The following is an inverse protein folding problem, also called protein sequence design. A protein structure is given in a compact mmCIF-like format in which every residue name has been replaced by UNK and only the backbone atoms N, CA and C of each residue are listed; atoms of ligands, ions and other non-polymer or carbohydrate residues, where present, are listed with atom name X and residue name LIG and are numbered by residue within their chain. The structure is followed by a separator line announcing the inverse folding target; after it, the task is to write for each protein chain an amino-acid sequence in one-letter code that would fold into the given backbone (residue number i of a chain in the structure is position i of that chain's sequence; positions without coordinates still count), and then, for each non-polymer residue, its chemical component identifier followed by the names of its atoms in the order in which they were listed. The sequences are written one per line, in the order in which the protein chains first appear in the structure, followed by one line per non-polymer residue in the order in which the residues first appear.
data_IF_628996757278
#
_entry.id   IF_628996757278
#
_cell.length_a   1.000
_cell.length_b   1.000
_cell.length_c   1.000
_cell.angle_alpha   90.00
_cell.angle_beta   90.00
_cell.angle_gamma   90.00
#
_symmetry.space_group_name_H-M   'P 1'
#
loop_
_entity.id
_entity.type
_entity.pdbx_description
1 polymer ?
#
# COMPACT_ATOMS: atom_id res chain seq x y z
N UNK A 1 33.52 -51.69 -67.71
CA UNK A 1 33.50 -50.26 -66.53
C UNK A 1 32.07 -50.26 -66.12
N UNK A 2 31.64 -50.23 -65.11
CA UNK A 2 30.18 -49.80 -64.82
C UNK A 2 30.31 -48.74 -64.00
N UNK A 3 29.41 -47.81 -64.15
CA UNK A 3 29.57 -46.51 -63.76
C UNK A 3 28.04 -46.26 -62.79
N UNK A 4 27.79 -46.94 -61.21
CA UNK A 4 26.31 -46.64 -61.05
C UNK A 4 26.14 -45.22 -60.30
N UNK A 5 24.85 -44.96 -60.87
CA UNK A 5 24.42 -43.48 -60.37
C UNK A 5 23.75 -43.82 -58.98
N UNK A 6 24.15 -42.63 -58.36
CA UNK A 6 23.48 -43.07 -56.43
C UNK A 6 22.73 -41.07 -56.74
N UNK A 7 21.23 -41.53 -56.72
CA UNK A 7 20.43 -40.84 -56.46
C UNK A 7 20.48 -40.24 -54.76
N UNK A 8 20.78 -39.44 -54.37
CA UNK A 8 20.15 -39.10 -52.73
C UNK A 8 19.41 -38.35 -52.40
N UNK A 9 18.48 -39.24 -51.92
CA UNK A 9 17.28 -38.53 -51.43
C UNK A 9 17.68 -38.03 -49.92
N UNK A 10 17.52 -36.61 -49.89
CA UNK A 10 17.14 -35.89 -48.89
C UNK A 10 16.12 -35.64 -48.20
N UNK A 11 15.82 -36.85 -46.93
CA UNK A 11 14.71 -36.50 -45.99
C UNK A 11 14.84 -35.24 -45.03
N UNK A 12 14.89 -33.97 -45.05
CA UNK A 12 14.40 -33.37 -44.01
C UNK A 12 13.20 -33.65 -43.61
N UNK A 13 13.77 -33.95 -42.30
CA UNK A 13 12.97 -34.25 -40.81
C UNK A 13 12.58 -32.85 -40.68
N UNK A 14 11.42 -32.43 -40.42
CA UNK A 14 10.93 -31.46 -39.94
C UNK A 14 10.98 -31.72 -38.41
N UNK A 15 11.58 -31.53 -37.53
CA UNK A 15 11.20 -32.02 -36.04
C UNK A 15 10.33 -31.01 -35.75
N UNK A 16 9.35 -31.42 -35.35
CA UNK A 16 7.97 -30.94 -34.66
C UNK A 16 8.13 -30.47 -33.46
N UNK A 17 8.47 -29.05 -33.50
CA UNK A 17 8.53 -28.42 -32.44
C UNK A 17 6.98 -28.43 -31.71
N UNK A 18 6.70 -29.27 -30.52
CA UNK A 18 5.37 -28.82 -30.04
C UNK A 18 4.98 -27.86 -29.84
N UNK A 19 3.84 -27.19 -30.75
CA UNK A 19 3.18 -25.74 -30.48
C UNK A 19 2.85 -25.35 -29.08
N UNK A 20 3.71 -24.83 -28.41
CA UNK A 20 3.81 -24.29 -27.07
C UNK A 20 3.13 -23.16 -26.13
N UNK A 21 2.45 -22.70 -25.30
CA UNK A 21 1.64 -22.02 -24.70
C UNK A 21 2.73 -21.46 -24.41
N UNK A 22 3.35 -19.97 -24.54
CA UNK A 22 4.00 -19.00 -24.04
C UNK A 22 3.32 -17.79 -23.70
N UNK A 23 4.35 -17.63 -22.16
CA UNK A 23 4.07 -16.09 -21.52
C UNK A 23 4.35 -15.44 -21.83
N UNK A 24 3.56 -14.27 -21.93
CA UNK A 24 3.93 -12.33 -22.41
C UNK A 24 4.45 -12.12 -20.96
N UNK A 25 5.28 -11.33 -20.74
CA UNK A 25 5.94 -10.44 -19.73
C UNK A 25 5.83 -9.38 -20.19
N UNK A 26 5.81 -8.13 -19.44
CA UNK A 26 6.09 -6.59 -18.92
C UNK A 26 6.99 -6.22 -18.19
N UNK A 27 8.43 -6.44 -17.97
CA UNK A 27 8.79 -6.74 -16.50
C UNK A 27 8.67 -7.86 -16.09
N UNK A 28 8.48 -7.93 -14.26
CA UNK A 28 8.26 -8.51 -13.73
C UNK A 28 6.51 -9.70 -13.70
N UNK A 29 5.41 -8.65 -14.79
CA UNK A 29 4.21 -8.88 -14.69
C UNK A 29 4.00 -10.00 -15.91
N UNK A 30 3.26 -10.87 -15.81
CA UNK A 30 2.68 -12.20 -17.08
C UNK A 30 1.28 -11.57 -17.18
N UNK A 31 1.92 -10.15 -18.35
CA UNK A 31 0.54 -9.71 -19.10
C UNK A 31 -0.64 -10.01 -20.05
N UNK A 32 0.36 -11.11 -20.19
CA UNK A 32 -0.60 -12.53 -21.67
C UNK A 32 0.04 -13.75 -21.58
N UNK A 33 -0.63 -14.42 -22.71
CA UNK A 33 -0.32 -15.70 -22.85
C UNK A 33 -0.50 -15.42 -24.46
N UNK A 34 1.12 -16.34 -25.60
CA UNK A 34 0.46 -16.34 -26.71
C UNK A 34 0.34 -18.27 -27.30
N UNK A 35 -0.70 -18.15 -27.44
CA UNK A 35 -1.20 -19.58 -27.87
C UNK A 35 -1.30 -19.72 -29.51
N UNK A 36 -0.86 -20.93 -29.67
CA UNK A 36 -0.31 -21.17 -31.04
C UNK A 36 -1.47 -21.79 -32.18
N UNK A 37 -2.00 -20.97 -33.32
CA UNK A 37 -2.86 -20.90 -33.95
C UNK A 37 -3.44 -22.24 -34.26
N UNK A 38 -2.21 -23.26 -34.16
CA UNK A 38 -2.58 -24.68 -34.55
C UNK A 38 -3.43 -25.37 -33.90
N UNK A 39 -3.42 -24.89 -32.61
CA UNK A 39 -4.47 -25.29 -31.41
C UNK A 39 -5.88 -24.89 -31.89
N UNK A 40 -6.11 -23.80 -32.47
CA UNK A 40 -7.28 -23.71 -33.06
C UNK A 40 -7.95 -24.02 -34.73
N UNK A 41 -7.15 -25.43 -35.20
CA UNK A 41 -7.13 -25.64 -36.31
C UNK A 41 -8.85 -25.85 -36.36
N UNK A 42 -9.64 -25.44 -37.83
CA UNK A 42 -10.72 -25.33 -38.35
C UNK A 42 -11.43 -24.37 -37.30
N UNK A 43 -10.99 -23.59 -36.79
CA UNK A 43 -12.40 -22.63 -36.38
C UNK A 43 -11.76 -20.91 -36.92
N UNK A 44 -12.90 -20.79 -37.66
CA UNK A 44 -12.67 -19.11 -38.49
C UNK A 44 -12.47 -18.32 -37.23
N UNK A 45 -11.37 -17.48 -37.68
CA UNK A 45 -10.58 -16.77 -36.97
C UNK A 45 -11.31 -15.08 -35.89
N UNK A 46 -12.47 -15.06 -36.64
CA UNK A 46 -13.19 -13.67 -36.41
C UNK A 46 -14.10 -14.84 -34.94
N UNK A 47 -14.29 -16.38 -35.05
CA UNK A 47 -14.61 -17.13 -34.24
C UNK A 47 -14.15 -17.46 -32.84
N UNK A 48 -12.71 -17.21 -33.17
CA UNK A 48 -12.08 -17.25 -31.71
C UNK A 48 -12.16 -16.98 -30.55
N UNK A 49 -12.21 -15.67 -30.78
CA UNK A 49 -12.41 -14.83 -29.44
C UNK A 49 -14.03 -15.56 -28.40
N UNK A 50 -14.80 -16.04 -29.32
CA UNK A 50 -16.01 -16.59 -28.38
C UNK A 50 -15.92 -17.68 -28.00
N UNK A 51 -15.20 -18.53 -28.49
CA UNK A 51 -15.31 -20.12 -28.19
C UNK A 51 -13.54 -20.25 -27.58
N UNK A 52 -12.80 -19.76 -27.42
CA UNK A 52 -11.77 -19.72 -26.43
C UNK A 52 -11.83 -18.89 -25.48
N UNK A 53 -11.07 -19.72 -24.40
CA UNK A 53 -11.52 -19.42 -23.24
C UNK A 53 -10.43 -20.19 -22.29
N UNK A 54 -9.91 -18.83 -21.15
CA UNK A 54 -8.61 -19.25 -20.30
C UNK A 54 -9.56 -19.51 -19.24
N UNK A 55 -9.07 -20.57 -17.97
CA UNK A 55 -9.48 -20.28 -16.68
C UNK A 55 -8.12 -21.04 -16.10
N UNK A 56 -8.92 -20.76 -14.66
CA UNK A 56 -7.90 -20.96 -13.65
C UNK A 56 -8.31 -22.43 -13.41
N UNK A 57 -7.02 -23.37 -13.08
CA UNK A 57 -7.51 -25.21 -12.77
C UNK A 57 -7.40 -25.01 -11.50
N UNK A 58 -8.39 -25.97 -10.69
CA UNK A 58 -8.55 -25.83 -9.19
C UNK A 58 -9.04 -25.02 -8.52
N UNK A 59 -10.11 -23.88 -9.55
CA UNK A 59 -11.09 -23.20 -8.63
C UNK A 59 -12.44 -24.25 -9.27
N UNK A 60 -13.34 -23.73 -8.35
CA UNK A 60 -14.66 -24.22 -8.54
C UNK A 60 -15.68 -23.43 -9.51
N UNK A 61 -14.91 -22.35 -9.86
CA UNK A 61 -15.46 -21.07 -11.00
C UNK A 61 -15.04 -21.66 -11.77
N UNK A 62 -16.71 -21.89 -12.47
CA UNK A 62 -17.00 -22.11 -13.87
C UNK A 62 -16.20 -20.87 -14.87
N UNK A 63 -15.96 -20.21 -14.56
CA UNK A 63 -15.77 -18.46 -15.07
C UNK A 63 -14.60 -18.61 -15.77
N UNK A 64 -14.47 -17.69 -17.09
CA UNK A 64 -13.21 -17.53 -17.36
C UNK A 64 -12.78 -16.55 -17.50
N UNK A 65 -11.56 -16.41 -17.66
CA UNK A 65 -10.51 -14.77 -17.50
C UNK A 65 -10.98 -14.05 -18.67
N UNK A 66 -11.87 -13.03 -18.01
CA UNK A 66 -11.88 -11.81 -19.16
C UNK A 66 -10.58 -10.76 -19.53
N UNK A 67 -10.53 -10.87 -20.81
CA UNK A 67 -9.39 -10.53 -21.44
C UNK A 67 -9.34 -10.12 -23.01
N UNK A 68 -8.34 -9.45 -24.07
CA UNK A 68 -8.83 -9.10 -25.17
C UNK A 68 -8.06 -10.20 -25.90
N UNK A 69 -8.38 -10.63 -27.09
CA UNK A 69 -7.92 -11.68 -27.89
C UNK A 69 -7.21 -10.76 -29.32
N UNK A 70 -6.49 -11.12 -29.86
CA UNK A 70 -5.71 -10.97 -30.85
C UNK A 70 -5.14 -12.19 -31.95
N UNK A 71 -5.41 -11.95 -32.72
CA UNK A 71 -5.38 -13.26 -34.25
C UNK A 71 -4.72 -12.97 -35.02
N UNK A 72 -3.26 -13.23 -34.57
CA UNK A 72 -2.31 -13.36 -35.77
C UNK A 72 -2.13 -14.56 -36.88
N UNK A 73 -0.85 -14.31 -37.92
CA UNK A 73 -0.71 -15.63 -38.41
C UNK A 73 -0.64 -17.10 -37.65
N UNK A 74 0.27 -17.24 -36.97
CA UNK A 74 0.49 -18.29 -36.55
C UNK A 74 0.63 -18.42 -34.59
N UNK A 75 -0.03 -17.39 -34.15
CA UNK A 75 -0.40 -17.48 -32.67
C UNK A 75 -1.55 -16.68 -32.50
N UNK A 76 -2.54 -16.87 -31.55
CA UNK A 76 -3.28 -15.87 -30.87
C UNK A 76 -2.83 -15.35 -29.35
N UNK A 77 -2.45 -14.16 -29.02
CA UNK A 77 -2.46 -13.65 -28.28
C UNK A 77 -3.44 -13.11 -27.30
N UNK A 78 -3.97 -13.70 -25.52
CA UNK A 78 -4.56 -12.98 -25.32
C UNK A 78 -3.94 -11.99 -24.02
N UNK A 79 -4.72 -11.32 -23.55
CA UNK A 79 -3.69 -10.40 -22.44
C UNK A 79 -5.27 -10.00 -21.61
N UNK A 80 -5.12 -10.69 -20.30
CA UNK A 80 -6.39 -10.55 -19.23
C UNK A 80 -6.77 -8.98 -18.82
N UNK A 81 -7.99 -8.73 -18.46
CA UNK A 81 -8.33 -7.52 -17.58
C UNK A 81 -7.12 -7.19 -16.96
N UNK A 82 -6.45 -8.56 -15.59
CA UNK A 82 -5.81 -8.54 -14.69
C UNK A 82 -4.41 -9.22 -15.05
N UNK A 83 -3.43 -9.07 -14.85
CA UNK A 83 -2.19 -9.98 -15.00
C UNK A 83 -2.08 -11.32 -14.64
N UNK A 84 -1.79 -12.14 -15.02
CA UNK A 84 -2.14 -13.38 -14.34
C UNK A 84 -1.35 -13.89 -13.13
N UNK A 85 -1.60 -14.08 -11.95
CA UNK A 85 -0.91 -14.50 -11.01
C UNK A 85 0.24 -15.58 -10.86
N UNK A 86 1.18 -14.95 -10.22
CA UNK A 86 2.24 -16.37 -9.98
C UNK A 86 2.05 -17.33 -9.66
N UNK A 87 2.64 -18.72 -9.43
CA UNK A 87 2.02 -19.62 -8.97
C UNK A 87 0.77 -20.31 -9.20
N UNK A 88 -0.08 -19.78 -9.66
CA UNK A 88 -1.01 -19.89 -10.60
C UNK A 88 -0.81 -21.07 -11.94
N UNK A 89 -1.52 -21.53 -11.79
CA UNK A 89 -1.77 -22.77 -13.27
C UNK A 89 -3.23 -22.46 -13.98
N UNK A 90 -3.56 -22.14 -15.48
CA UNK A 90 -4.15 -21.93 -15.94
C UNK A 90 -4.28 -22.84 -17.32
N UNK A 91 -5.42 -23.30 -17.78
CA UNK A 91 -6.18 -23.81 -19.20
C UNK A 91 -6.59 -23.12 -20.08
N UNK A 92 -5.99 -23.29 -21.16
CA UNK A 92 -7.03 -23.14 -22.48
C UNK A 92 -8.20 -23.77 -22.95
N UNK A 93 -9.01 -23.85 -23.26
CA UNK A 93 -9.97 -24.44 -23.70
C UNK A 93 -10.44 -23.70 -24.95
N UNK A 94 -10.98 -24.70 -25.83
CA UNK A 94 -11.73 -24.32 -26.96
C UNK A 94 -13.10 -24.85 -27.08
N UNK A 95 -14.07 -24.36 -27.53
CA UNK A 95 -15.18 -25.07 -27.34
C UNK A 95 -15.50 -25.90 -26.09
N UNK A 96 -14.77 -25.60 -24.86
CA UNK A 96 -15.03 -26.63 -23.60
C UNK A 96 -14.08 -27.71 -23.35
N UNK A 97 -13.46 -28.28 -24.62
CA UNK A 97 -12.19 -28.87 -24.09
C UNK A 97 -10.57 -28.30 -24.49
N UNK A 98 -10.37 -29.09 -23.51
CA UNK A 98 -9.12 -28.55 -22.89
C UNK A 98 -8.14 -28.64 -23.87
N UNK A 99 -7.16 -27.53 -24.42
CA UNK A 99 -6.16 -27.46 -25.43
C UNK A 99 -4.81 -27.66 -24.90
N UNK A 100 -4.39 -27.15 -23.82
CA UNK A 100 -3.36 -27.44 -23.23
C UNK A 100 -3.34 -26.22 -22.12
N UNK A 101 -2.14 -26.60 -21.44
CA UNK A 101 -2.33 -25.75 -19.83
C UNK A 101 -0.81 -24.84 -19.90
N UNK A 102 -0.73 -24.13 -19.10
CA UNK A 102 0.64 -23.03 -19.19
C UNK A 102 0.34 -22.71 -16.93
N UNK A 103 1.46 -22.73 -16.77
CA UNK A 103 1.56 -22.07 -15.24
C UNK A 103 2.77 -21.04 -15.14
N UNK A 104 2.14 -19.90 -14.49
CA UNK A 104 3.23 -18.56 -13.94
C UNK A 104 3.91 -18.88 -13.33
N UNK A 105 5.20 -19.30 -13.27
CA UNK A 105 6.11 -19.12 -12.33
C UNK A 105 6.38 -18.29 -11.38
N UNK A 106 6.63 -18.94 -10.20
CA UNK A 106 6.28 -18.06 -8.50
C UNK A 106 7.93 -17.06 -8.87
N UNK A 107 7.22 -16.08 -7.92
CA UNK A 107 8.29 -14.99 -7.92
C UNK A 107 9.56 -15.62 -7.20
N UNK A 108 11.45 -14.83 -7.91
CA UNK A 108 12.22 -15.26 -7.08
C UNK A 108 12.15 -14.59 -5.43
N UNK A 109 12.75 -15.14 -4.73
CA UNK A 109 12.76 -14.93 -3.66
C UNK A 109 13.56 -13.89 -3.09
N UNK A 110 14.24 -13.05 -3.85
CA UNK A 110 14.57 -11.84 -3.87
C UNK A 110 13.61 -10.68 -3.79
N UNK A 111 12.41 -10.92 -4.84
CA UNK A 111 11.33 -10.30 -5.68
C UNK A 111 9.90 -10.34 -4.35
N UNK A 112 10.31 -11.25 -2.88
CA UNK A 112 8.88 -10.84 -1.81
C UNK A 112 8.49 -9.63 -1.50
N UNK A 113 7.51 -9.69 -1.37
CA UNK A 113 7.16 -8.59 -0.76
C UNK A 113 7.79 -7.95 0.82
N UNK A 114 8.13 -7.04 1.04
CA UNK A 114 8.47 -6.85 3.14
C UNK A 114 7.86 -5.48 3.54
N UNK A 115 7.58 -5.95 4.64
CA UNK A 115 6.99 -4.67 5.68
C UNK A 115 8.05 -3.84 5.42
N UNK A 116 8.17 -2.45 5.34
CA UNK A 116 9.06 -1.74 5.30
C UNK A 116 9.12 -1.17 7.14
N UNK A 117 7.66 -0.57 7.41
CA UNK A 117 7.37 0.16 8.37
C UNK A 117 6.19 -0.13 9.08
N UNK A 118 6.25 -0.29 10.40
CA UNK A 118 4.78 0.12 10.92
C UNK A 118 4.94 1.61 11.94
N UNK A 119 3.99 2.52 11.52
CA UNK A 119 3.59 3.95 12.11
C UNK A 119 2.47 3.65 13.21
N UNK A 120 2.84 4.10 14.03
CA UNK A 120 3.23 4.96 14.68
C UNK A 120 4.73 4.39 15.29
N UNK A 121 5.87 4.96 15.02
CA UNK A 121 7.41 4.34 14.86
C UNK A 121 7.53 4.15 16.98
N UNK A 122 7.00 4.79 17.50
CA UNK A 122 7.10 4.45 18.63
C UNK A 122 6.57 3.47 19.83
N UNK A 123 7.25 2.87 20.48
CA UNK A 123 6.55 1.91 21.21
C UNK A 123 5.64 2.07 22.66
N UNK A 124 5.65 3.52 22.78
CA UNK A 124 4.74 3.68 23.85
C UNK A 124 3.43 4.87 22.93
N UNK A 125 2.31 4.07 22.90
CA UNK A 125 1.31 4.78 22.40
C UNK A 125 -0.39 5.36 23.59
N UNK A 126 -1.24 6.21 23.26
CA UNK A 126 -2.46 6.57 24.20
C UNK A 126 -3.10 5.54 23.68
N UNK A 127 -3.67 4.78 25.11
CA UNK A 127 -5.08 3.95 24.68
C UNK A 127 -6.19 4.76 23.80
N UNK A 128 -6.33 5.44 23.25
CA UNK A 128 -7.09 6.56 22.15
C UNK A 128 -6.23 6.25 20.50
N UNK A 129 -5.21 5.24 20.76
CA UNK A 129 -4.35 5.59 19.44
C UNK A 129 -5.49 5.28 18.35
N UNK A 130 -5.34 6.26 17.25
CA UNK A 130 -6.88 6.00 16.14
C UNK A 130 -5.78 5.06 14.69
N UNK A 131 -5.06 5.52 14.20
CA UNK A 131 -4.27 4.68 13.35
C UNK A 131 -2.79 4.20 13.49
N UNK A 132 -2.87 3.07 12.51
CA UNK A 132 -1.53 2.27 12.02
C UNK A 132 -1.59 2.30 10.75
N UNK A 133 -0.06 2.64 10.31
CA UNK A 133 0.08 3.00 8.88
C UNK A 133 1.03 1.50 8.61
N UNK A 134 0.78 0.38 7.35
CA UNK A 134 1.84 -0.56 6.87
C UNK A 134 2.40 -0.41 5.94
N UNK A 135 3.81 0.16 5.90
CA UNK A 135 4.41 0.72 4.56
C UNK A 135 5.47 -0.87 3.90
N UNK A 136 4.84 -1.17 2.62
CA UNK A 136 5.26 -2.60 2.40
C UNK A 136 6.15 -2.27 0.93
N UNK A 137 7.08 -2.90 0.76
CA UNK A 137 8.22 -2.50 -0.79
C UNK A 137 7.08 -2.36 -2.16
N UNK A 138 6.42 -3.38 -2.20
CA UNK A 138 5.61 -3.24 -3.51
C UNK A 138 3.99 -3.47 -2.74
N UNK A 139 3.17 -3.36 -4.35
CA UNK A 139 2.00 -2.96 -4.27
C UNK A 139 1.29 -4.70 -3.42
N UNK A 140 0.17 -4.66 -2.61
CA UNK A 140 -0.09 -5.74 -1.85
C UNK A 140 -1.43 -6.08 -2.54
N UNK A 141 -2.24 -7.79 -1.83
CA UNK A 141 -3.52 -7.59 -1.89
C UNK A 141 -4.31 -6.95 -1.39
N UNK A 142 -5.51 -6.30 -1.99
CA UNK A 142 -6.36 -5.73 -0.65
C UNK A 142 -7.59 -6.24 -0.67
N UNK A 143 -8.42 -5.99 0.26
CA UNK A 143 -10.01 -6.20 0.50
C UNK A 143 -9.74 -7.63 1.56
N UNK A 144 -8.88 -8.03 2.08
CA UNK A 144 -8.75 -8.76 2.98
C UNK A 144 -8.06 -8.42 4.59
N UNK A 145 -7.33 -7.59 4.80
CA UNK A 145 -6.38 -7.23 5.69
C UNK A 145 -6.76 -7.60 6.88
N UNK A 146 -8.04 -7.68 7.20
CA UNK A 146 -8.76 -8.81 8.38
C UNK A 146 -8.26 -9.64 8.36
N UNK A 147 -7.50 -10.72 7.22
CA UNK A 147 -7.28 -11.91 7.30
C UNK A 147 -5.98 -12.11 7.89
N UNK A 148 -5.52 -11.12 7.77
CA UNK A 148 -3.85 -11.07 7.81
C UNK A 148 -2.93 -9.98 8.68
N UNK A 149 -4.08 -9.23 9.84
CA UNK A 149 -3.47 -8.80 10.68
C UNK A 149 -4.58 -8.58 12.04
N UNK A 150 -3.85 -9.05 13.06
CA UNK A 150 -3.98 -8.84 14.45
C UNK A 150 -3.37 -8.09 15.35
N UNK A 151 -4.18 -7.88 15.77
CA UNK A 151 -3.53 -7.58 17.01
C UNK A 151 -3.89 -8.40 18.97
N UNK A 152 -2.66 -8.40 19.26
CA UNK A 152 -2.11 -9.19 20.21
C UNK A 152 -2.32 -9.12 21.62
N UNK A 153 -3.13 -9.18 22.93
CA UNK A 153 -2.74 -8.79 24.06
C UNK A 153 -2.39 -9.59 25.49
N UNK A 154 -1.51 -8.97 25.44
CA UNK A 154 -0.20 -9.90 26.94
C UNK A 154 0.15 -11.10 26.14
N UNK A 155 0.37 -10.86 24.76
CA UNK A 155 1.03 -12.08 24.28
C UNK A 155 0.36 -13.56 23.74
N UNK A 156 -1.22 -13.22 23.87
CA UNK A 156 -1.74 -14.90 24.00
C UNK A 156 -3.27 -14.26 23.21
N UNK A 157 -3.74 -13.30 23.80
CA UNK A 157 -5.28 -12.66 23.48
C UNK A 157 -5.56 -11.74 22.47
N UNK A 158 -6.20 -12.36 21.43
CA UNK A 158 -6.42 -11.70 20.37
C UNK A 158 -7.70 -11.13 20.42
N UNK A 159 -6.89 -9.23 19.98
CA UNK A 159 -8.46 -8.01 20.66
C UNK A 159 -9.22 -8.62 18.91
N UNK A 160 -10.09 -9.28 19.69
CA UNK A 160 -10.96 -9.28 18.44
C UNK A 160 -11.75 -7.87 17.71
N UNK A 161 -12.18 -7.71 16.60
CA UNK A 161 -12.69 -6.45 15.77
C UNK A 161 -12.04 -5.31 16.15
N UNK A 162 -10.98 -4.69 16.77
CA UNK A 162 -10.03 -4.21 17.15
C UNK A 162 -9.95 -3.19 15.80
N UNK A 163 -9.90 -3.32 14.90
CA UNK A 163 -10.07 -2.87 13.49
C UNK A 163 -11.38 -2.42 12.91
N UNK A 164 -11.31 -1.50 12.01
CA UNK A 164 -12.16 -0.89 11.67
C UNK A 164 -12.53 -2.11 10.08
N UNK A 165 -13.67 -2.32 10.02
CA UNK A 165 -13.59 -2.89 8.54
C UNK A 165 -14.07 -2.11 7.41
N UNK A 166 -13.42 -1.78 6.69
CA UNK A 166 -13.45 -0.59 6.08
C UNK A 166 -13.62 -1.58 4.41
N UNK A 167 -14.69 -1.09 3.70
CA UNK A 167 -14.93 -1.70 2.22
C UNK A 167 -15.34 -0.82 1.04
N UNK A 168 -14.12 -0.57 0.78
CA UNK A 168 -12.68 -0.63 0.12
C UNK A 168 -12.24 -0.16 1.20
N UNK A 169 -10.97 -1.14 1.64
CA UNK A 169 -9.65 -0.88 2.24
C UNK A 169 -9.04 0.52 2.31
N UNK A 170 -8.23 1.10 3.49
CA UNK A 170 -7.83 2.69 2.76
C UNK A 170 -6.54 2.48 2.08
N UNK A 171 -6.23 2.43 1.14
CA UNK A 171 -5.12 2.09 0.50
C UNK A 171 -4.23 3.27 -0.41
N UNK A 172 -3.40 3.56 0.22
CA UNK A 172 -2.54 4.64 -0.95
C UNK A 172 -2.89 4.42 -2.74
N UNK A 173 -2.67 5.47 -3.49
CA UNK A 173 -2.62 4.89 -5.13
C UNK A 173 -1.83 3.79 -5.57
N UNK A 174 -1.18 3.47 -4.87
CA UNK A 174 -0.34 2.27 -5.44
C UNK A 174 -0.36 1.18 -4.36
N UNK A 175 -0.72 1.09 -3.48
CA UNK A 175 -1.45 0.18 -2.59
C UNK A 175 -0.22 -0.51 -1.84
N UNK A 176 0.98 0.67 -1.70
CA UNK A 176 2.07 0.16 -1.04
C UNK A 176 2.02 0.34 0.71
N UNK A 177 0.86 1.35 0.76
CA UNK A 177 0.54 1.99 2.62
C UNK A 177 -0.84 2.20 2.61
N UNK A 178 -1.05 0.90 3.42
CA UNK A 178 -2.81 0.19 4.54
C UNK A 178 -2.76 1.36 5.38
N UNK A 179 -3.80 2.60 5.33
CA UNK A 179 -4.01 2.89 6.96
C UNK A 179 -5.54 1.84 7.46
N UNK A 180 -4.75 1.25 8.57
CA UNK A 180 -5.59 0.58 9.59
C UNK A 180 -6.22 1.48 10.60
N UNK A 181 -7.71 1.92 10.49
CA UNK A 181 -8.54 2.38 11.66
C UNK A 181 -8.57 1.48 12.92
N UNK A 182 -8.17 1.84 14.35
CA UNK A 182 -8.58 1.09 15.42
C UNK A 182 -10.12 1.66 15.41
N UNK A 183 -11.56 0.86 15.55
CA UNK A 183 -12.25 1.14 15.46
C UNK A 183 -12.58 2.54 16.39
N UNK A 184 -13.14 3.71 15.43
CA UNK A 184 -13.62 4.78 15.98
C UNK A 184 -14.90 4.60 16.45
N UNK A 185 -15.53 3.77 16.77
CA UNK A 185 -16.76 3.97 17.49
C UNK A 185 -16.39 2.94 18.96
N UNK A 186 -15.09 2.60 18.91
CA UNK A 186 -15.19 2.22 20.59
C UNK A 186 -13.99 2.31 21.31
N UNK A 187 -12.86 3.63 20.58
CA UNK A 187 -12.50 4.76 20.71
C UNK A 187 -13.25 6.09 21.75
N UNK A 188 -14.65 6.41 20.80
CA UNK A 188 -15.29 7.44 21.49
C UNK A 188 -16.25 7.05 22.38
N UNK A 189 -16.35 7.65 23.59
CA UNK A 189 -16.74 6.91 25.04
C UNK A 189 -18.04 6.90 24.97
N UNK A 190 -18.57 7.81 24.22
CA UNK A 190 -20.31 7.65 24.22
C UNK A 190 -21.16 7.08 22.70
N UNK A 191 -20.14 6.69 22.19
CA UNK A 191 -20.91 5.44 21.70
C UNK A 191 -21.26 4.05 21.84
N UNK A 192 -22.60 3.36 21.05
CA UNK A 192 -22.59 2.54 21.43
C UNK A 192 -21.87 1.31 21.56
N UNK A 193 -21.15 0.61 20.41
CA UNK A 193 -19.86 -0.04 20.00
C UNK A 193 -18.92 0.17 21.39
N UNK A 194 -18.73 1.20 22.04
CA UNK A 194 -17.70 1.35 22.96
C UNK A 194 -18.38 0.35 24.31
N UNK A 195 -19.66 1.11 24.95
CA UNK A 195 -20.76 0.25 26.14
C UNK A 195 -20.43 -0.94 25.68
N UNK A 196 -20.35 -1.64 24.66
CA UNK A 196 -20.71 -3.00 24.17
C UNK A 196 -19.56 -3.90 24.35
N UNK A 197 -18.58 -3.22 23.22
CA UNK A 197 -17.64 -4.07 23.27
C UNK A 197 -15.84 -3.32 24.07
N UNK A 198 -16.23 -2.42 24.97
CA UNK A 198 -15.53 -1.65 25.45
C UNK A 198 -13.88 -1.34 24.23
N UNK A 199 -12.80 -0.15 24.66
CA UNK A 199 -12.25 -0.06 23.93
C UNK A 199 -10.94 -0.59 23.28
N UNK A 200 -10.56 -0.82 21.49
CA UNK A 200 -9.69 -1.41 21.45
C UNK A 200 -8.82 -2.01 22.28
N UNK A 201 -8.04 -1.06 22.91
CA UNK A 201 -7.16 -0.78 23.69
C UNK A 201 -7.08 -0.27 25.34
N UNK A 202 -6.21 -0.94 26.30
CA UNK A 202 -6.91 -0.21 27.77
C UNK A 202 -5.47 0.35 28.27
N UNK A 203 -5.40 1.40 29.02
CA UNK A 203 -4.32 2.05 29.51
C UNK A 203 -3.51 1.00 30.76
N UNK A 204 -1.98 1.06 30.03
CA UNK A 204 -0.80 0.35 30.73
C UNK A 204 -1.04 -0.82 30.52
N UNK A 205 -1.90 -1.33 28.95
CA UNK A 205 -1.98 -2.67 28.50
C UNK A 205 -0.62 -2.90 27.61
N UNK A 206 -0.30 -4.27 27.27
CA UNK A 206 0.65 -4.58 26.57
C UNK A 206 0.18 -5.02 25.03
N UNK A 207 0.84 -4.81 23.99
CA UNK A 207 0.06 -5.10 22.64
C UNK A 207 1.18 -5.49 21.95
N UNK A 208 0.59 -6.66 21.09
CA UNK A 208 1.71 -6.52 19.65
C UNK A 208 0.64 -6.97 18.50
N UNK A 209 1.37 -6.15 17.28
CA UNK A 209 0.75 -6.08 16.04
C UNK A 209 1.20 -7.53 15.24
N UNK A 210 0.04 -8.06 15.18
CA UNK A 210 1.11 -9.43 14.01
C UNK A 210 0.65 -9.01 12.25
N UNK A 211 1.26 -8.89 11.35
CA UNK A 211 1.47 -9.08 10.16
C UNK A 211 1.93 -10.76 9.38
N UNK A 212 0.44 -11.69 9.11
CA UNK A 212 0.64 -12.72 8.44
C UNK A 212 1.88 -12.89 7.05
N UNK A 213 2.58 -13.37 7.52
CA UNK A 213 3.41 -14.71 6.18
C UNK A 213 2.40 -14.60 5.01
N UNK A 214 1.24 -14.99 5.16
CA UNK A 214 0.23 -15.27 4.21
C UNK A 214 -0.05 -14.92 3.23
N UNK A 215 0.19 -13.00 3.75
CA UNK A 215 -0.42 -11.84 2.75
C UNK A 215 0.16 -11.82 2.00
N UNK A 216 -0.26 -11.89 0.62
CA UNK A 216 0.66 -11.72 -0.66
C UNK A 216 0.47 -10.43 -1.60
N UNK A 217 1.37 -10.23 -2.60
CA UNK A 217 1.23 -9.19 -2.83
C UNK A 217 0.51 -9.36 -3.99
N UNK A 218 0.29 -8.15 -5.09
CA UNK A 218 -0.61 -8.20 -6.12
C UNK A 218 -0.09 -9.14 -7.70
N UNK A 219 1.09 -10.06 -7.51
CA UNK A 219 1.91 -10.72 -7.94
C UNK A 219 1.62 -12.01 -7.99
N UNK A 220 0.74 -12.58 -6.61
CA UNK A 220 0.63 -13.59 -5.48
C UNK A 220 1.85 -13.74 -5.01
N UNK A 221 2.72 -13.10 -4.30
CA UNK A 221 4.17 -13.64 -4.02
C UNK A 221 3.63 -13.84 -2.70
N UNK A 222 3.90 -14.38 -1.27
CA UNK A 222 3.65 -14.29 0.44
C UNK A 222 4.60 -13.22 0.69
N UNK A 223 4.50 -12.68 1.66
CA UNK A 223 5.64 -11.90 2.54
C UNK A 223 6.64 -13.04 3.13
N UNK A 224 7.96 -12.98 3.26
CA UNK A 224 8.67 -14.05 3.74
C UNK A 224 8.19 -14.75 5.01
N UNK A 225 8.13 -14.34 6.25
CA UNK A 225 7.99 -13.92 7.79
C UNK A 225 7.13 -13.25 7.93
N UNK A 226 6.86 -13.82 9.01
CA UNK A 226 5.79 -12.93 10.21
C UNK A 226 6.46 -11.37 10.45
N UNK A 227 5.66 -10.64 10.31
CA UNK A 227 5.61 -8.84 10.79
C UNK A 227 5.20 -9.07 12.35
N UNK A 228 6.04 -8.14 13.42
CA UNK A 228 5.39 -7.90 14.59
C UNK A 228 6.10 -6.38 14.92
N UNK A 229 4.96 -6.16 15.90
CA UNK A 229 5.36 -4.65 16.79
C UNK A 229 5.10 -4.77 17.80
N UNK A 230 5.91 -4.48 19.35
CA UNK A 230 5.04 -4.23 20.21
C UNK A 230 5.08 -3.21 20.61
N UNK A 231 3.99 -2.72 21.43
CA UNK A 231 3.87 -1.70 22.54
C UNK A 231 3.07 -1.50 23.27
N UNK A 232 3.35 -0.66 24.45
CA UNK A 232 3.05 -0.33 25.46
C UNK A 232 1.75 0.75 25.57
N UNK A 233 0.91 0.67 26.47
CA UNK A 233 -0.34 2.03 26.25
C UNK A 233 -0.07 2.89 27.01
N UNK A 234 -0.43 4.18 27.15
CA UNK A 234 -0.12 5.33 27.98
C UNK A 234 -1.73 5.94 28.41
N UNK A 235 -1.69 6.72 29.37
CA UNK A 235 -2.97 7.22 29.51
C UNK A 235 -3.57 7.95 27.65
N UNK A 236 -4.69 8.09 28.14
CA UNK A 236 -5.69 9.13 26.69
C UNK A 236 -4.79 9.86 26.69
N UNK A 237 -4.70 10.21 25.23
CA UNK A 237 -4.67 11.86 24.79
C UNK A 237 -5.79 12.30 24.60
N UNK A 238 -6.19 13.80 24.88
CA UNK A 238 -7.51 14.12 25.11
C UNK A 238 -7.31 15.40 24.69
N UNK A 239 -6.06 16.54 23.89
CA UNK A 239 -5.57 17.52 24.04
C UNK A 239 -5.23 17.60 22.59
N UNK A 240 -5.23 18.51 21.55
CA UNK A 240 -5.26 19.16 20.40
C UNK A 240 -3.84 19.64 20.68
N UNK A 241 -2.79 19.48 19.43
CA UNK A 241 -1.40 19.67 19.12
C UNK A 241 -1.28 21.04 19.62
N UNK A 242 -0.29 21.96 19.95
CA UNK A 242 -0.46 22.86 20.28
C UNK A 242 0.74 24.03 19.36
N UNK A 243 0.46 24.45 18.09
CA UNK A 243 1.57 24.89 16.99
C UNK A 243 2.68 25.72 17.55
N UNK A 244 1.87 26.74 18.10
CA UNK A 244 2.38 28.04 19.03
C UNK A 244 3.82 27.35 20.32
N UNK A 245 3.58 26.17 20.76
CA UNK A 245 4.89 25.46 21.24
C UNK A 245 5.85 24.80 20.33
N UNK A 246 5.64 24.58 18.95
CA UNK A 246 6.36 23.87 18.24
C UNK A 246 8.13 24.55 18.69
N UNK A 247 9.16 23.93 18.54
CA UNK A 247 10.42 24.30 18.38
C UNK A 247 10.62 24.63 17.04
N UNK A 248 11.33 25.49 16.47
CA UNK A 248 11.62 25.83 15.06
C UNK A 248 13.06 25.85 15.12
N UNK A 249 13.89 25.15 14.26
CA UNK A 249 15.29 25.48 14.43
C UNK A 249 15.57 26.02 12.83
N UNK A 250 15.84 27.19 12.59
CA UNK A 250 16.36 27.56 11.43
C UNK A 250 17.75 27.56 10.73
N UNK A 251 17.84 26.86 9.59
CA UNK A 251 19.18 26.86 8.77
C UNK A 251 19.95 28.03 9.04
N UNK A 252 21.02 28.01 8.70
CA UNK A 252 21.93 28.60 8.18
C UNK A 252 21.93 29.28 7.07
N UNK A 253 21.44 30.74 6.52
CA UNK A 253 21.36 31.38 5.06
C UNK A 253 22.75 30.88 4.19
N UNK A 254 22.62 31.02 3.20
CA UNK A 254 23.70 30.85 2.25
C UNK A 254 23.61 29.31 1.81
N UNK A 255 22.89 28.61 2.60
CA UNK A 255 22.95 26.74 2.78
C UNK A 255 22.12 26.10 2.09
N UNK A 256 21.67 24.68 2.10
CA UNK A 256 20.95 24.02 2.21
C UNK A 256 20.69 22.78 2.81
N UNK A 257 20.97 23.42 4.43
CA UNK A 257 20.56 22.87 5.36
C UNK A 257 19.16 22.60 5.66
N UNK A 258 18.65 21.78 6.43
CA UNK A 258 17.29 21.63 6.50
C UNK A 258 16.96 22.38 7.57
N UNK A 259 15.30 23.14 7.73
CA UNK A 259 14.78 23.45 8.90
C UNK A 259 14.61 21.95 9.74
N UNK A 260 14.76 22.33 10.55
CA UNK A 260 13.98 21.29 11.64
C UNK A 260 12.99 21.90 12.52
N UNK A 261 11.89 21.09 12.45
CA UNK A 261 10.72 21.46 13.34
C UNK A 261 10.21 20.09 14.50
N UNK A 262 10.19 20.58 15.85
CA UNK A 262 10.06 19.31 17.07
C UNK A 262 9.04 20.21 17.49
N UNK A 263 7.99 19.15 17.21
CA UNK A 263 6.26 18.93 17.67
C UNK A 263 6.27 18.86 18.93
N UNK A 264 7.35 18.90 19.50
CA UNK A 264 6.96 18.48 21.36
C UNK A 264 5.92 17.13 21.89
N UNK A 265 5.80 16.43 20.38
CA UNK A 265 4.59 15.53 20.71
C UNK A 265 4.62 14.58 19.29
N UNK A 266 4.20 13.27 19.34
CA UNK A 266 4.46 12.44 18.40
C UNK A 266 3.15 12.88 17.74
N UNK A 267 3.21 13.20 15.75
CA UNK A 267 1.94 13.47 15.24
C UNK A 267 1.85 12.24 14.44
N UNK A 268 0.24 12.34 13.40
CA UNK A 268 0.20 11.08 12.53
C UNK A 268 1.35 11.21 11.30
N UNK A 269 2.01 10.15 10.88
CA UNK A 269 3.12 10.44 10.45
C UNK A 269 2.44 10.60 8.35
N UNK A 270 1.56 10.08 8.01
CA UNK A 270 1.28 10.39 6.56
C UNK A 270 1.04 12.07 6.85
N UNK A 271 0.29 12.42 7.62
CA UNK A 271 -0.33 13.87 7.31
C UNK A 271 0.83 14.49 7.78
N UNK A 272 1.71 14.27 8.29
CA UNK A 272 2.92 15.47 8.45
C UNK A 272 3.50 15.82 7.16
N UNK A 273 3.72 15.06 5.98
CA UNK A 273 4.35 15.63 5.10
C UNK A 273 3.28 16.26 4.22
N UNK A 274 2.05 15.98 4.03
CA UNK A 274 1.22 16.57 3.30
C UNK A 274 0.86 18.22 3.81
N UNK A 275 0.72 18.11 5.22
CA UNK A 275 -0.31 19.43 6.15
C UNK A 275 1.21 20.81 6.13
N UNK A 276 2.35 20.29 6.06
CA UNK A 276 3.45 21.55 6.36
C UNK A 276 4.17 21.47 5.07
N UNK A 277 3.89 23.42 4.98
CA UNK A 277 4.57 23.98 3.88
C UNK A 277 5.66 25.20 4.28
N UNK A 278 6.25 25.54 3.78
CA UNK A 278 7.43 26.63 3.78
C UNK A 278 6.84 27.60 2.79
N UNK A 279 7.05 28.91 3.56
CA UNK A 279 6.53 30.43 2.79
C UNK A 279 7.83 31.32 2.87
N UNK A 280 7.92 31.94 1.98
CA UNK A 280 8.86 33.47 2.21
C UNK A 280 7.35 34.01 2.80
N UNK A 281 8.53 35.67 2.46
CA UNK A 281 7.61 37.09 3.39
C UNK A 281 6.71 37.06 2.61
N UNK A 282 6.52 36.90 1.41
CA UNK A 282 5.84 37.03 0.40
C UNK A 282 4.81 36.29 -0.42
N UNK A 283 4.44 35.10 0.85
CA UNK A 283 3.51 34.05 0.79
C UNK A 283 4.16 32.73 -0.60
N UNK A 284 5.68 33.03 -0.97
CA UNK A 284 5.85 31.85 -1.79
C UNK A 284 6.24 30.75 -1.08
N UNK A 285 5.65 29.66 -1.69
CA UNK A 285 6.02 28.59 -1.27
C UNK A 285 7.21 28.07 -1.96
N UNK A 286 8.09 27.34 -0.48
CA UNK A 286 9.59 27.18 -0.98
C UNK A 286 9.31 26.04 -1.36
N UNK A 287 10.32 25.43 -2.74
CA UNK A 287 10.49 24.24 -2.72
C UNK A 287 11.12 23.56 -1.88
N UNK A 288 11.03 22.14 -1.80
CA UNK A 288 11.81 21.38 -0.88
C UNK A 288 11.17 19.84 -0.50
N UNK A 289 11.75 18.85 0.09
CA UNK A 289 11.84 18.02 0.64
C UNK A 289 11.21 17.76 1.83
N UNK A 290 10.17 17.44 2.19
CA UNK A 290 9.85 16.78 3.95
C UNK A 290 10.05 15.68 4.10
N UNK A 291 11.21 15.37 5.20
CA UNK A 291 11.26 14.01 6.28
C UNK A 291 11.17 14.01 7.46
N UNK A 292 10.55 13.00 7.76
CA UNK A 292 9.85 12.47 9.24
C UNK A 292 10.85 11.90 10.06
N UNK A 293 10.86 12.69 11.15
CA UNK A 293 12.54 12.23 11.90
C UNK A 293 11.66 11.30 12.70
N UNK A 294 12.25 11.17 13.80
CA UNK A 294 12.29 9.99 14.94
C UNK A 294 10.78 10.27 15.84
N UNK A 295 10.02 9.02 15.61
CA UNK A 295 8.63 8.81 16.39
C UNK A 295 7.47 9.55 15.77
N UNK A 296 7.97 10.35 14.70
CA UNK A 296 6.90 11.21 14.25
C UNK A 296 7.34 12.69 15.34
N UNK A 297 8.20 12.90 15.95
CA UNK A 297 8.20 13.81 16.88
C UNK A 297 8.90 15.32 16.28
N UNK A 298 9.31 14.83 15.21
CA UNK A 298 10.73 15.91 14.49
C UNK A 298 10.15 15.96 12.85
N UNK A 299 10.20 17.14 12.15
CA UNK A 299 10.33 17.04 10.66
C UNK A 299 11.55 17.59 10.21
N UNK A 300 11.68 17.35 8.93
CA UNK A 300 13.16 18.29 8.85
C UNK A 300 12.30 18.37 6.95
N UNK A 301 12.86 19.79 6.36
CA UNK A 301 12.56 20.65 5.34
C UNK A 301 13.57 21.06 4.73
N UNK A 302 13.85 20.38 3.83
CA UNK A 302 15.41 20.51 2.78
C UNK A 302 14.85 21.30 1.58
N UNK A 303 15.47 22.66 1.82
CA UNK A 303 14.93 23.12 0.51
C UNK A 303 15.80 22.87 -0.85
N UNK A 304 15.25 23.57 -1.82
CA UNK A 304 15.52 22.70 -3.52
C UNK A 304 17.20 23.72 -3.75
N UNK A 305 16.53 24.83 -3.32
CA UNK A 305 17.72 25.87 -3.66
C UNK A 305 18.36 26.60 -1.78
N UNK A 306 19.57 27.27 -1.88
CA UNK A 306 19.82 27.77 -0.85
C UNK A 306 19.11 28.80 -0.34
N UNK A 307 19.07 28.65 1.39
CA UNK A 307 18.08 29.70 1.79
C UNK A 307 18.92 31.01 1.67
N UNK A 308 17.73 31.95 1.35
CA UNK A 308 17.97 33.31 1.80
C UNK A 308 18.06 33.70 2.66
N UNK A 309 18.69 34.80 3.46
CA UNK A 309 18.84 35.77 4.61
C UNK A 309 16.84 36.04 4.84
N UNK A 310 16.09 35.82 5.70
CA UNK A 310 14.63 36.65 5.49
C UNK A 310 14.03 36.55 6.36
N UNK A 311 12.88 36.67 6.36
CA UNK A 311 11.33 36.05 7.43
C UNK A 311 10.58 34.78 6.24
N UNK A 312 10.63 34.02 6.81
CA UNK A 312 9.65 32.88 6.19
C UNK A 312 8.52 32.38 7.53
N UNK A 313 7.65 31.89 6.65
CA UNK A 313 6.53 30.84 7.65
C UNK A 313 6.40 29.79 7.28
N UNK A 314 6.27 28.82 8.51
CA UNK A 314 5.59 27.22 8.00
C UNK A 314 4.00 27.31 8.41
N UNK A 315 3.72 27.46 7.27
CA UNK A 315 2.10 27.14 7.14
C UNK A 315 1.76 25.51 7.48
N UNK A 316 0.81 25.55 8.38
CA UNK A 316 0.23 24.27 8.80
C UNK A 316 -1.09 24.03 8.62
N UNK A 317 -1.67 22.57 7.62
CA UNK A 317 -2.71 22.57 7.68
C UNK A 317 -3.64 21.74 8.55
N UNK A 318 -4.99 22.96 9.59
CA UNK A 318 -5.68 22.28 10.66
C UNK A 318 -6.09 20.85 10.34
N UNK A 319 -5.62 19.94 9.33
CA UNK A 319 -6.13 18.66 9.13
C UNK A 319 -5.05 17.72 9.86
N UNK A 320 -3.96 18.11 10.17
CA UNK A 320 -2.94 17.95 10.65
C UNK A 320 -3.15 17.13 12.47
N UNK A 321 -3.03 16.25 12.79
CA UNK A 321 -3.92 15.33 14.17
C UNK A 321 -2.64 14.96 14.44
N UNK A 322 -2.62 14.61 16.00
CA UNK A 322 -2.01 13.70 16.92
C UNK A 322 -1.90 12.14 16.36
N UNK A 323 -1.85 11.28 17.39
CA UNK A 323 -2.02 9.75 17.52
C UNK A 323 -3.18 9.48 17.88
N UNK A 324 -4.30 10.27 18.44
CA UNK A 324 -4.92 10.12 19.22
C UNK A 324 -6.30 10.58 18.31
N UNK A 325 -6.10 11.23 16.69
CA UNK A 325 -7.16 11.93 16.26
C UNK A 325 -7.18 13.20 16.57
N UNK A 326 -7.10 13.80 17.10
CA UNK A 326 -6.92 15.03 17.73
C UNK A 326 -6.66 15.82 16.64
N UNK A 327 -6.92 16.99 16.27
CA UNK A 327 -6.46 17.79 15.07
C UNK A 327 -6.24 19.03 15.31
N UNK A 328 -5.27 20.35 14.73
CA UNK A 328 -5.08 21.57 15.51
C UNK A 328 -6.47 22.37 15.98
N UNK A 329 -7.42 22.11 15.17
CA UNK A 329 -8.83 22.89 15.97
C UNK A 329 -9.51 22.39 16.58
N UNK A 330 -9.52 20.84 16.97
CA UNK A 330 -10.37 19.93 17.87
C UNK A 330 -9.66 18.61 18.73
N UNK A 331 -10.39 18.33 19.71
CA UNK A 331 -10.12 16.95 19.95
C UNK A 331 -10.80 15.92 19.41
N UNK A 332 -10.49 14.65 18.75
CA UNK A 332 -11.14 13.70 18.12
C UNK A 332 -12.30 13.07 18.96
N UNK A 333 -12.38 13.02 20.45
CA UNK A 333 -13.31 12.56 21.40
C UNK A 333 -13.50 13.70 22.15
N UNK A 334 -14.81 14.19 22.13
CA UNK A 334 -15.98 15.28 23.01
C UNK A 334 -16.94 14.75 23.96
N UNK A 335 -16.68 14.93 25.12
CA UNK A 335 -17.94 15.26 25.75
C UNK A 335 -19.00 15.47 25.30
N UNK A 336 -20.33 14.74 24.30
CA UNK A 336 -21.20 15.91 23.92
C UNK A 336 -22.42 16.37 24.85
N UNK A 337 -22.07 16.46 26.17
CA UNK A 337 -22.74 16.99 27.04
C UNK A 337 -22.44 18.73 27.27
N UNK A 338 -21.11 18.86 27.02
CA UNK A 338 -20.56 20.17 26.60
C UNK A 338 -20.82 20.99 25.69
N UNK A 339 -21.53 22.27 25.79
CA UNK A 339 -21.48 23.32 24.42
C UNK A 339 -19.95 23.29 23.82
N UNK A 340 -20.14 23.12 22.43
CA UNK A 340 -19.28 23.01 21.38
C UNK A 340 -18.62 24.50 21.16
N UNK A 341 -17.32 25.20 21.68
CA UNK A 341 -16.77 26.02 21.35
C UNK A 341 -16.92 26.54 19.78
N UNK A 342 -17.42 27.16 19.75
CA UNK A 342 -16.96 28.24 18.26
C UNK A 342 -15.45 28.00 17.88
N UNK A 343 -14.67 27.43 17.65
CA UNK A 343 -13.53 27.28 17.22
C UNK A 343 -13.33 27.81 15.77
N UNK A 344 -12.53 28.70 15.41
CA UNK A 344 -12.80 29.14 14.30
C UNK A 344 -11.91 27.97 13.30
N UNK A 345 -12.29 27.95 12.27
CA UNK A 345 -12.13 26.74 11.13
C UNK A 345 -11.02 27.21 9.86
N UNK A 346 -9.89 27.71 10.93
CA UNK A 346 -8.47 27.89 10.17
C UNK A 346 -8.58 26.72 9.41
N UNK A 347 -7.78 27.08 7.39
CA UNK A 347 -7.46 25.91 7.17
C UNK A 347 -5.87 25.70 7.02
N UNK A 348 -5.67 26.95 7.79
CA UNK A 348 -4.03 26.88 7.99
C UNK A 348 -3.60 27.07 9.83
N UNK A 349 -2.69 26.56 9.87
CA UNK A 349 -1.93 27.79 11.44
C UNK A 349 -0.48 27.87 10.66
N UNK A 350 -0.03 29.21 11.07
CA UNK A 350 0.82 29.99 10.44
C UNK A 350 1.99 30.17 12.12
N UNK A 351 3.74 29.86 11.47
CA UNK A 351 4.43 29.84 12.54
C UNK A 351 5.54 31.03 11.86
N UNK A 352 5.70 31.67 12.64
CA UNK A 352 7.00 32.69 11.37
C UNK A 352 8.11 32.44 12.23
N UNK A 353 9.18 31.90 10.94
CA UNK A 353 10.65 32.03 11.85
C UNK A 353 11.80 33.16 10.68
N UNK A 354 12.85 33.59 11.29
CA UNK A 354 14.25 33.93 10.45
C UNK A 354 15.25 33.05 10.02
N UNK A 355 15.21 33.86 8.95
CA UNK A 355 16.71 33.30 8.48
C UNK A 355 18.15 34.09 8.73
N UNK A 356 19.13 33.52 9.35
CA UNK A 356 19.89 34.84 9.40
C UNK A 356 20.76 35.10 8.73
N UNK A 357 22.13 36.03 8.21
CA UNK A 357 22.58 35.96 7.35
C UNK A 357 23.80 35.27 7.42
#
# INVERSE_FOLDING_TARGET
MIFFVFLGTWGCSSSSQKAEIRIQWKGKTAVGVSIPIALAKGVPSDSIPNLLQIKLIGSDSLVSILGNYSVGSDSISFVPLIPFTRGLHYEVRLRNVRMGTFAIPLADAADAPRLLAIFPSQDTLPENLLKIYLHFSQPMQEGKSNEYVFLIKNDSDTVQGAFLNLQPELWNPERTVLTLWLDPGRIKRDLHPNTLLGAPLQKNGRYRIEISSQWKDQQGTPLPQLYTKSFVTSRRDSLSPVPAKWALVPPLGSTTQPLKVDFKESLDHSLITESLRVQDENGQMIRGTWQVGEEEKTAYFKPSETWKAGIYTLSVRTILEDLAGNNLNRPFDRDVTRPNPKVPTDEFMEIPFVIAR
#
